data_IF_288409148115
#
_entry.id   IF_288409148115
#
_cell.length_a   1.000
_cell.length_b   1.000
_cell.length_c   1.000
_cell.angle_alpha   90.00
_cell.angle_beta   90.00
_cell.angle_gamma   90.00
#
_symmetry.space_group_name_H-M   'P 1'
#
loop_
_entity.id
_entity.type
_entity.pdbx_description
1 polymer ?
#
# COMPACT_ATOMS: atom_id res chain seq x y z
N UNK A 1 -74.38 70.80 -17.07
CA UNK A 1 -74.27 70.04 -16.08
C UNK A 1 -74.47 68.88 -16.40
N UNK A 2 -73.35 68.84 -16.79
CA UNK A 2 -73.42 66.83 -17.22
C UNK A 2 -72.16 65.79 -17.04
N UNK A 3 -71.11 67.04 -16.91
CA UNK A 3 -69.56 66.10 -17.33
C UNK A 3 -68.76 65.77 -15.69
N UNK A 4 -69.04 66.41 -14.87
CA UNK A 4 -68.05 66.30 -13.53
C UNK A 4 -68.47 64.79 -12.65
N UNK A 5 -69.50 63.49 -13.58
CA UNK A 5 -69.66 62.41 -13.03
C UNK A 5 -68.61 61.32 -13.80
N UNK A 6 -67.84 61.33 -14.74
CA UNK A 6 -66.79 60.66 -15.83
C UNK A 6 -65.87 60.51 -15.11
N UNK A 7 -65.40 61.54 -14.36
CA UNK A 7 -63.71 61.34 -13.97
C UNK A 7 -64.02 60.73 -12.98
N UNK A 8 -64.51 60.15 -11.91
CA UNK A 8 -65.14 59.56 -10.80
C UNK A 8 -64.65 58.11 -10.72
N UNK A 9 -65.40 57.86 -12.16
CA UNK A 9 -64.97 55.61 -12.27
C UNK A 9 -63.74 55.92 -12.87
N UNK A 10 -63.02 56.14 -13.43
CA UNK A 10 -61.40 56.03 -13.65
C UNK A 10 -60.81 55.59 -12.92
N UNK A 11 -60.60 56.73 -11.69
CA UNK A 11 -59.92 56.52 -10.75
C UNK A 11 -59.26 55.24 -9.42
N UNK A 12 -60.76 54.29 -9.76
CA UNK A 12 -61.40 53.26 -8.71
C UNK A 12 -60.28 52.04 -9.10
N UNK A 13 -60.22 51.88 -10.87
CA UNK A 13 -59.75 50.67 -11.44
C UNK A 13 -58.15 50.24 -11.52
N UNK A 14 -57.90 51.29 -11.40
CA UNK A 14 -56.30 51.67 -11.43
C UNK A 14 -55.22 50.73 -10.06
N UNK A 15 -56.18 50.84 -8.99
CA UNK A 15 -55.63 50.60 -7.74
C UNK A 15 -56.02 49.08 -7.47
N UNK A 16 -57.18 48.36 -8.22
CA UNK A 16 -57.23 46.82 -8.11
C UNK A 16 -56.35 45.75 -8.65
N UNK A 17 -55.96 46.62 -9.82
CA UNK A 17 -54.43 45.64 -10.73
C UNK A 17 -52.87 45.58 -10.02
N UNK A 18 -53.04 46.89 -9.08
CA UNK A 18 -51.41 46.64 -8.76
C UNK A 18 -51.21 46.21 -6.86
N UNK A 19 -52.58 45.23 -6.86
CA UNK A 19 -52.59 44.53 -5.28
C UNK A 19 -52.80 43.21 -5.51
N UNK A 20 -52.70 42.67 -7.22
CA UNK A 20 -52.33 40.93 -7.43
C UNK A 20 -51.14 40.78 -8.38
N UNK A 21 -50.19 41.62 -7.90
CA UNK A 21 -48.60 42.04 -8.48
C UNK A 21 -47.95 41.74 -7.25
N UNK A 22 -48.29 41.76 -6.22
CA UNK A 22 -47.44 41.98 -4.27
C UNK A 22 -47.39 40.66 -3.64
N UNK A 23 -48.45 39.37 -4.55
CA UNK A 23 -49.08 38.35 -2.93
C UNK A 23 -48.57 36.46 -3.61
N UNK A 24 -47.69 36.80 -4.35
CA UNK A 24 -47.24 35.25 -4.94
C UNK A 24 -45.35 35.89 -5.12
N UNK A 25 -44.80 36.84 -3.93
CA UNK A 25 -43.54 36.93 -3.31
C UNK A 25 -43.42 35.01 -2.97
N UNK A 26 -42.59 34.77 -3.64
CA UNK A 26 -41.04 33.94 -3.13
C UNK A 26 -41.27 33.39 -1.12
N UNK A 27 -42.60 33.05 -1.56
CA UNK A 27 -42.03 31.68 0.00
C UNK A 27 -41.27 30.82 -0.97
N UNK A 28 -39.50 31.70 -1.48
CA UNK A 28 -39.28 30.32 -1.16
C UNK A 28 -38.90 29.38 -0.35
N UNK A 29 -39.00 28.13 -1.07
CA UNK A 29 -38.43 26.87 -0.43
C UNK A 29 -37.38 26.87 0.74
N UNK A 30 -38.34 26.69 1.72
CA UNK A 30 -37.16 27.10 2.85
C UNK A 30 -35.43 26.68 2.23
N UNK A 31 -34.80 28.00 2.26
CA UNK A 31 -33.22 28.10 2.36
C UNK A 31 -32.81 27.96 3.76
N UNK A 32 -33.20 26.84 4.23
CA UNK A 32 -32.39 26.57 5.54
C UNK A 32 -31.05 26.33 5.29
N UNK A 33 -29.97 27.19 4.97
CA UNK A 33 -28.61 26.85 5.14
C UNK A 33 -28.40 26.40 6.18
N UNK A 34 -27.33 25.62 5.99
CA UNK A 34 -26.60 24.94 6.83
C UNK A 34 -26.31 25.69 8.21
N UNK A 35 -26.79 25.42 9.18
CA UNK A 35 -25.91 26.20 10.72
C UNK A 35 -24.30 26.14 10.71
N UNK A 36 -23.43 27.00 11.15
CA UNK A 36 -22.48 26.52 11.46
C UNK A 36 -21.87 25.18 11.95
N UNK A 37 -22.59 25.31 13.42
CA UNK A 37 -22.85 23.97 14.30
C UNK A 37 -22.96 22.72 13.95
N UNK A 38 -24.08 22.72 12.46
CA UNK A 38 -24.73 21.27 12.30
C UNK A 38 -23.40 20.89 10.88
N UNK A 39 -22.79 22.06 10.19
CA UNK A 39 -21.16 21.56 9.86
C UNK A 39 -20.52 20.93 10.75
N UNK A 40 -20.09 21.24 11.78
CA UNK A 40 -19.33 21.28 12.56
C UNK A 40 -19.60 19.41 13.18
N UNK A 41 -20.90 19.03 13.40
CA UNK A 41 -21.20 18.08 13.76
C UNK A 41 -21.25 16.98 12.47
N UNK A 42 -21.50 17.30 11.70
CA UNK A 42 -21.66 16.12 10.27
C UNK A 42 -19.79 15.75 10.40
N UNK A 43 -18.98 16.94 10.43
CA UNK A 43 -17.61 17.10 10.64
C UNK A 43 -17.04 15.75 11.68
N UNK A 44 -17.65 16.29 12.66
CA UNK A 44 -17.35 14.92 14.41
C UNK A 44 -17.89 13.84 13.68
N UNK A 45 -19.19 13.30 13.20
CA UNK A 45 -19.19 12.42 12.81
C UNK A 45 -18.43 11.36 11.79
N UNK A 46 -18.37 12.34 10.47
CA UNK A 46 -17.69 11.58 9.75
C UNK A 46 -16.14 11.29 10.36
N UNK A 47 -15.34 12.11 10.52
CA UNK A 47 -14.13 11.92 11.40
C UNK A 47 -14.12 10.44 12.36
N UNK A 48 -15.12 10.12 13.56
CA UNK A 48 -15.69 9.39 14.31
C UNK A 48 -15.65 8.07 13.39
N UNK A 49 -16.17 8.31 12.36
CA UNK A 49 -16.59 7.10 11.26
C UNK A 49 -15.45 6.84 10.51
N UNK A 50 -14.81 7.85 9.80
CA UNK A 50 -13.82 7.58 9.30
C UNK A 50 -12.42 6.65 10.23
N UNK A 51 -12.09 6.88 11.82
CA UNK A 51 -11.67 6.68 12.46
C UNK A 51 -11.96 5.17 12.92
N UNK A 52 -12.79 4.67 12.78
CA UNK A 52 -13.73 3.47 12.49
C UNK A 52 -13.10 2.34 11.53
N UNK A 53 -13.22 2.58 10.37
CA UNK A 53 -13.11 1.98 9.20
C UNK A 53 -11.52 1.78 9.14
N UNK A 54 -10.51 2.66 9.75
CA UNK A 54 -9.26 3.24 9.33
C UNK A 54 -8.62 1.88 9.37
N UNK A 55 -8.26 0.87 10.58
CA UNK A 55 -7.84 0.04 11.30
C UNK A 55 -8.47 -1.09 10.38
N UNK A 56 -9.36 -0.81 10.07
CA UNK A 56 -10.03 -2.29 8.64
C UNK A 56 -8.87 -2.32 7.63
N UNK A 57 -8.38 -1.03 6.97
CA UNK A 57 -7.60 -0.96 5.78
C UNK A 57 -6.37 -1.05 6.18
N UNK A 58 -5.89 -0.56 7.03
CA UNK A 58 -4.55 -0.68 7.54
C UNK A 58 -3.76 -1.67 7.31
N UNK A 59 -4.67 -3.14 7.65
CA UNK A 59 -3.77 -4.62 7.89
C UNK A 59 -3.16 -4.60 6.42
N UNK A 60 -3.77 -4.00 5.24
CA UNK A 60 -3.00 -4.30 3.75
C UNK A 60 -1.94 -3.87 3.46
N UNK A 61 -1.58 -2.40 4.07
CA UNK A 61 -0.75 -1.41 3.48
C UNK A 61 0.40 -2.01 4.13
N UNK A 62 0.09 -2.16 5.47
CA UNK A 62 1.34 -2.38 6.50
C UNK A 62 1.39 -3.89 6.34
N UNK A 63 1.22 -4.96 6.09
CA UNK A 63 2.33 -6.55 6.12
C UNK A 63 3.41 -6.13 6.04
N UNK A 64 3.83 -6.41 7.40
CA UNK A 64 5.02 -7.02 7.84
C UNK A 64 5.90 -7.66 6.74
N UNK A 65 7.05 -6.65 6.56
CA UNK A 65 7.94 -7.32 5.05
C UNK A 65 8.62 -8.16 5.83
N UNK A 66 8.31 -9.52 4.96
CA UNK A 66 9.11 -10.77 5.72
C UNK A 66 10.35 -10.48 6.39
N UNK A 67 10.29 -11.17 7.13
CA UNK A 67 12.13 -10.99 7.74
C UNK A 67 12.93 -11.73 6.84
N UNK A 68 14.45 -10.96 6.35
CA UNK A 68 14.93 -11.88 5.04
C UNK A 68 15.79 -12.67 5.38
N UNK A 69 15.60 -13.13 6.02
CA UNK A 69 16.17 -15.25 6.66
C UNK A 69 14.35 -15.91 6.14
N UNK A 70 13.28 -15.20 6.47
CA UNK A 70 12.22 -16.28 6.26
C UNK A 70 12.23 -16.24 4.23
N UNK A 71 12.49 -15.30 3.64
CA UNK A 71 12.00 -14.89 2.24
C UNK A 71 13.32 -15.90 2.28
N UNK A 72 14.42 -16.15 2.32
CA UNK A 72 15.70 -17.02 1.28
C UNK A 72 15.44 -18.62 2.09
N UNK A 73 14.74 -18.84 3.31
CA UNK A 73 15.28 -20.21 4.16
C UNK A 73 13.86 -20.52 2.91
N UNK A 74 13.14 -20.32 2.91
CA UNK A 74 11.59 -20.46 1.65
C UNK A 74 12.18 -20.97 0.27
N UNK A 75 13.04 -20.01 -0.23
CA UNK A 75 13.82 -20.25 -1.25
C UNK A 75 14.52 -22.07 -1.45
N UNK A 76 15.70 -21.28 -0.12
CA UNK A 76 16.33 -22.65 0.31
C UNK A 76 15.45 -24.00 0.22
N UNK A 77 14.28 -24.03 0.77
CA UNK A 77 13.48 -25.11 1.28
C UNK A 77 12.97 -25.48 -0.16
N UNK A 78 12.34 -24.73 -1.05
CA UNK A 78 12.71 -25.13 -2.39
C UNK A 78 13.64 -25.80 -3.58
N UNK A 79 14.27 -25.27 -3.22
CA UNK A 79 15.72 -25.60 -3.79
C UNK A 79 15.83 -27.28 -3.55
N UNK A 80 15.81 -27.44 -2.27
CA UNK A 80 15.95 -28.35 -1.49
C UNK A 80 15.11 -29.78 -2.31
N UNK A 81 13.73 -29.69 -1.65
CA UNK A 81 12.98 -29.79 -2.80
C UNK A 81 13.18 -30.69 -3.84
N UNK A 82 13.39 -29.47 -4.35
CA UNK A 82 13.78 -29.74 -6.30
C UNK A 82 15.19 -30.68 -6.47
N UNK A 83 15.78 -30.32 -5.50
CA UNK A 83 17.14 -30.92 -5.37
C UNK A 83 17.27 -32.35 -5.42
N UNK A 84 16.00 -32.84 -4.25
CA UNK A 84 15.53 -33.89 -3.71
C UNK A 84 14.78 -35.07 -4.88
N UNK A 85 13.68 -34.50 -5.90
CA UNK A 85 12.98 -34.65 -6.75
C UNK A 85 14.16 -35.01 -8.23
N UNK A 86 14.93 -33.79 -8.26
CA UNK A 86 15.68 -34.33 -9.50
C UNK A 86 17.23 -34.89 -9.13
N UNK A 87 17.43 -34.93 -8.06
CA UNK A 87 18.20 -35.97 -7.37
C UNK A 87 19.70 -35.20 -7.97
N UNK A 88 19.67 -34.20 -8.29
CA UNK A 88 21.24 -33.01 -8.40
C UNK A 88 21.42 -31.95 -7.61
N UNK A 89 22.19 -31.39 -7.63
CA UNK A 89 22.36 -29.88 -6.50
C UNK A 89 21.22 -28.83 -7.76
N UNK A 90 20.65 -27.94 -6.84
CA UNK A 90 19.77 -27.19 -7.09
C UNK A 90 20.97 -25.86 -7.32
N UNK A 91 21.03 -24.49 -8.01
CA UNK A 91 21.78 -23.48 -7.99
C UNK A 91 20.94 -22.30 -7.20
N UNK A 92 21.61 -21.68 -6.20
CA UNK A 92 20.90 -20.52 -6.05
C UNK A 92 21.78 -18.92 -6.25
N UNK A 93 21.77 -18.27 -7.49
CA UNK A 93 22.50 -17.18 -7.78
C UNK A 93 21.84 -16.03 -6.88
N UNK A 94 23.04 -15.16 -6.26
CA UNK A 94 22.91 -14.20 -5.56
C UNK A 94 23.86 -12.82 -6.57
N UNK A 95 22.82 -11.63 -6.52
CA UNK A 95 23.28 -11.26 -7.74
C UNK A 95 24.31 -9.43 -6.96
N UNK A 96 25.23 -9.36 -6.90
CA UNK A 96 26.11 -8.44 -6.22
C UNK A 96 25.76 -7.21 -6.75
N UNK A 97 25.31 -6.01 -5.37
CA UNK A 97 24.93 -4.49 -5.63
C UNK A 97 23.22 -4.80 -5.52
N UNK A 98 22.82 -5.99 -6.26
CA UNK A 98 21.18 -6.04 -6.02
C UNK A 98 20.42 -6.80 -5.56
N UNK A 99 19.11 -6.14 -4.92
CA UNK A 99 18.42 -6.62 -4.18
C UNK A 99 17.71 -7.98 -4.88
N UNK A 100 18.29 -8.32 -6.20
CA UNK A 100 17.49 -9.47 -6.71
C UNK A 100 18.29 -10.83 -6.63
N UNK A 101 17.45 -12.10 -6.10
CA UNK A 101 18.74 -13.70 -6.41
C UNK A 101 17.63 -14.62 -7.35
N UNK A 102 18.23 -15.53 -7.72
CA UNK A 102 17.70 -15.75 -8.95
C UNK A 102 18.27 -17.61 -8.73
N UNK A 103 17.10 -18.88 -8.77
CA UNK A 103 16.83 -19.89 -8.29
C UNK A 103 16.43 -20.27 -10.03
N UNK A 104 17.42 -21.18 -10.71
CA UNK A 104 17.38 -22.05 -12.11
C UNK A 104 16.34 -20.37 -12.98
N UNK A 105 15.04 -20.68 -13.46
CA UNK A 105 14.35 -19.79 -14.15
C UNK A 105 13.29 -18.73 -13.36
N UNK A 106 13.36 -18.60 -12.13
CA UNK A 106 12.70 -18.20 -11.26
C UNK A 106 13.74 -16.60 -10.66
N UNK A 107 13.10 -15.11 -10.27
CA UNK A 107 14.07 -14.68 -9.76
C UNK A 107 12.79 -14.12 -8.42
N UNK A 108 13.77 -13.70 -7.83
CA UNK A 108 13.20 -13.67 -5.82
C UNK A 108 13.62 -12.17 -5.79
N UNK A 109 13.34 -11.43 -4.81
CA UNK A 109 13.56 -9.98 -4.34
C UNK A 109 14.01 -10.23 -3.02
N UNK A 110 14.82 -9.85 -2.63
CA UNK A 110 15.45 -9.54 -0.51
C UNK A 110 14.49 -8.23 -0.35
N UNK A 111 13.92 -8.49 0.76
CA UNK A 111 12.68 -7.27 1.18
C UNK A 111 13.77 -6.47 1.90
N UNK A 112 12.76 -5.13 1.76
CA UNK A 112 12.76 -4.05 2.47
C UNK A 112 14.11 -3.13 1.35
N UNK A 113 14.19 -3.95 0.29
CA UNK A 113 15.27 -3.20 -0.79
C UNK A 113 16.82 -2.90 -0.09
N UNK A 114 16.70 -4.41 0.44
CA UNK A 114 18.34 -4.71 0.56
C UNK A 114 18.83 -5.27 -0.34
N UNK A 115 20.46 -4.77 -0.56
CA UNK A 115 21.00 -5.37 -1.50
C UNK A 115 22.40 -6.09 -1.47
N UNK A 116 22.72 -7.28 -1.61
CA UNK A 116 24.31 -7.74 -1.79
C UNK A 116 25.38 -7.22 -1.59
N UNK A 117 26.01 -7.06 -0.60
CA UNK A 117 27.24 -5.88 -1.04
C UNK A 117 29.02 -6.62 -1.06
N UNK A 118 28.66 -7.42 -0.40
CA UNK A 118 29.28 -8.79 -0.40
C UNK A 118 28.85 -10.19 -0.30
N UNK A 119 29.87 -11.07 -0.32
CA UNK A 119 29.72 -12.35 -0.19
C UNK A 119 30.75 -13.18 -0.05
N UNK A 120 30.80 -14.27 1.06
CA UNK A 120 31.78 -15.59 0.86
C UNK A 120 30.89 -16.41 1.04
N UNK A 121 31.77 -17.72 0.02
CA UNK A 121 31.46 -18.67 0.00
C UNK A 121 31.77 -20.00 0.54
N UNK A 122 31.62 -20.93 1.12
CA UNK A 122 32.45 -22.18 1.80
C UNK A 122 33.98 -21.29 2.20
N UNK A 123 34.18 -20.54 2.93
CA UNK A 123 35.35 -19.50 3.40
C UNK A 123 36.19 -18.60 2.29
N UNK A 124 35.45 -18.56 1.00
CA UNK A 124 36.19 -17.85 -0.20
C UNK A 124 35.21 -17.11 -0.88
N UNK A 125 35.91 -15.77 -0.31
CA UNK A 125 35.65 -14.46 -0.96
C UNK A 125 35.62 -14.29 -2.23
N UNK A 126 34.17 -14.46 -2.85
CA UNK A 126 33.66 -13.99 -4.40
C UNK A 126 34.32 -12.48 -4.88
N UNK A 127 34.28 -12.18 -5.86
CA UNK A 127 35.04 -11.14 -6.40
C UNK A 127 33.68 -11.48 -7.67
N UNK A 128 32.84 -11.72 -8.04
CA UNK A 128 32.19 -12.32 -9.11
C UNK A 128 30.98 -11.11 -8.71
N UNK A 129 30.82 -10.85 -9.84
CA UNK A 129 29.30 -9.79 -10.06
C UNK A 129 27.79 -10.76 -9.34
N UNK A 130 28.30 -12.36 -9.79
CA UNK A 130 27.03 -13.26 -9.24
C UNK A 130 27.71 -14.19 -8.71
N UNK A 131 27.13 -14.45 -6.83
CA UNK A 131 27.87 -15.22 -6.48
C UNK A 131 26.61 -17.35 -6.30
N UNK A 132 27.20 -17.86 -7.01
CA UNK A 132 25.77 -19.31 -6.88
C UNK A 132 26.41 -20.06 -5.42
N UNK A 133 25.36 -20.35 -4.55
CA UNK A 133 25.21 -21.54 -3.51
C UNK A 133 24.53 -22.62 -4.33
N UNK A 134 24.65 -23.72 -3.61
CA UNK A 134 24.41 -24.98 -3.99
C UNK A 134 23.44 -25.53 -3.31
N UNK A 135 21.99 -26.13 -3.34
CA UNK A 135 21.40 -27.05 -2.32
C UNK A 135 21.14 -28.02 -2.98
N UNK A 136 22.00 -29.39 -2.27
CA UNK A 136 21.78 -30.66 -2.50
C UNK A 136 20.99 -31.80 -1.88
N UNK A 137 20.95 -32.81 -2.82
CA UNK A 137 19.59 -33.61 -2.79
C UNK A 137 19.98 -34.34 -1.82
N UNK A 138 20.95 -34.39 -0.44
CA UNK A 138 21.15 -34.80 1.10
C UNK A 138 20.33 -33.79 2.17
N UNK A 139 20.32 -32.65 1.47
CA UNK A 139 19.24 -32.01 2.39
C UNK A 139 20.33 -30.44 2.91
N UNK A 140 21.40 -30.76 2.68
CA UNK A 140 22.87 -30.12 2.50
C UNK A 140 22.67 -28.67 1.85
N UNK A 141 23.10 -27.39 2.63
CA UNK A 141 23.20 -26.50 1.60
C UNK A 141 24.88 -25.81 1.89
N UNK A 142 25.85 -25.38 0.56
CA UNK A 142 26.51 -24.68 0.50
C UNK A 142 26.43 -23.58 2.26
N UNK A 143 28.00 -23.31 2.88
CA UNK A 143 27.97 -22.23 3.80
C UNK A 143 28.48 -21.14 2.85
N UNK A 144 27.54 -20.46 3.33
CA UNK A 144 27.90 -18.82 2.65
C UNK A 144 27.49 -17.39 3.84
N UNK A 145 27.84 -16.75 3.45
CA UNK A 145 27.62 -15.50 4.42
C UNK A 145 27.54 -14.18 3.56
N UNK A 146 26.62 -13.67 3.23
CA UNK A 146 25.99 -12.60 2.75
C UNK A 146 26.02 -11.46 3.56
N UNK A 147 26.67 -10.26 3.08
CA UNK A 147 26.97 -8.82 4.06
C UNK A 147 25.89 -7.74 2.83
N UNK A 148 24.57 -7.60 3.84
CA UNK A 148 23.53 -6.27 3.18
C UNK A 148 23.56 -5.13 2.88
N UNK A 149 23.65 -4.40 2.33
CA UNK A 149 23.46 -2.91 2.44
C UNK A 149 23.14 -2.31 3.70
N UNK A 150 22.55 -2.55 4.74
CA UNK A 150 21.88 -2.12 5.85
C UNK A 150 23.57 -2.72 6.92
N UNK A 151 24.73 -3.24 6.45
CA UNK A 151 25.56 -3.49 7.03
C UNK A 151 25.33 -4.94 8.02
N UNK A 152 24.13 -5.54 7.90
CA UNK A 152 23.70 -6.83 8.34
C UNK A 152 24.56 -8.08 7.73
N UNK A 153 24.43 -9.20 8.49
CA UNK A 153 24.79 -10.69 7.57
C UNK A 153 23.88 -11.64 7.76
N UNK A 154 23.94 -11.82 7.03
CA UNK A 154 23.05 -13.04 6.22
C UNK A 154 23.98 -14.20 6.08
N UNK A 155 23.75 -15.08 7.33
CA UNK A 155 24.53 -16.35 7.30
C UNK A 155 23.73 -17.72 7.31
N UNK A 156 24.26 -18.33 6.79
CA UNK A 156 24.00 -19.81 6.58
C UNK A 156 24.07 -21.20 7.30
N UNK A 157 23.58 -22.00 7.27
CA UNK A 157 23.41 -23.27 8.39
C UNK A 157 23.63 -24.29 7.60
N UNK A 158 24.35 -25.00 7.02
CA UNK A 158 24.73 -25.67 6.38
C UNK A 158 23.82 -27.37 6.59
N UNK A 159 23.75 -27.44 7.57
CA UNK A 159 23.68 -28.77 8.09
C UNK A 159 21.98 -28.59 8.57
N UNK A 160 21.54 -27.39 9.03
CA UNK A 160 19.81 -27.36 9.24
C UNK A 160 19.39 -26.81 7.51
N UNK A 161 19.81 -26.00 6.77
CA UNK A 161 19.44 -25.31 5.57
C UNK A 161 18.72 -24.38 6.03
N UNK A 162 18.84 -23.42 7.33
CA UNK A 162 18.52 -22.57 7.40
C UNK A 162 19.26 -21.12 7.28
N UNK A 163 19.21 -20.19 7.18
CA UNK A 163 19.76 -18.62 7.61
C UNK A 163 19.47 -17.71 9.00
N UNK A 164 20.35 -16.98 8.89
CA UNK A 164 20.49 -16.37 9.71
C UNK A 164 20.83 -14.87 9.84
N UNK A 165 20.42 -13.62 10.13
CA UNK A 165 20.79 -12.62 10.22
C UNK A 165 21.43 -12.20 11.30
N UNK A 166 22.92 -11.61 11.35
CA UNK A 166 23.59 -11.53 12.14
C UNK A 166 23.98 -9.72 12.07
N UNK A 167 23.38 -8.74 13.08
CA UNK A 167 23.70 -7.61 13.24
C UNK A 167 24.98 -6.95 13.20
#
# INVERSE_FOLDING_TARGET
MRDNQLRRRRQGRRRRCQRRHKELGDQVVGRQGFTFIEILVVMVILSVGLFVLMPRLAPRILEPVPPVEKEVDSVIAKALQRARESGRAVEITFIMGSGSFRMEDEEYRLPGGLTVMDALVNDDRTDDLAVTVRAYPAGIIDYFELRLSDNSRLVSRPLLAEVEARG
#
